data_IF_888021500898
#
_entry.id   IF_888021500898
#
_cell.length_a   1.000
_cell.length_b   1.000
_cell.length_c   1.000
_cell.angle_alpha   90.00
_cell.angle_beta   90.00
_cell.angle_gamma   90.00
#
_symmetry.space_group_name_H-M   'P 1'
#
loop_
_entity.id
_entity.type
_entity.pdbx_description
1 polymer ?
#
# COMPACT_ATOMS: atom_id res chain seq x y z
N UNK A 1 -15.18 16.42 -1.78
CA UNK A 1 -14.03 16.52 -1.40
C UNK A 1 -13.09 14.76 -1.75
N UNK A 2 -12.02 14.82 -2.85
CA UNK A 2 -11.32 13.90 -3.04
C UNK A 2 -11.01 13.32 -2.00
N UNK A 3 -11.35 11.93 -1.89
CA UNK A 3 -10.85 10.80 -0.54
C UNK A 3 -9.78 10.42 -1.02
N UNK A 4 -8.52 10.98 -0.56
CA UNK A 4 -7.36 10.22 -1.05
C UNK A 4 -6.93 9.14 0.06
N UNK A 5 -6.95 7.80 -0.56
CA UNK A 5 -6.82 6.66 0.18
C UNK A 5 -5.48 7.04 1.41
N UNK A 6 -6.28 6.46 2.82
CA UNK A 6 -5.32 6.85 3.64
C UNK A 6 -4.18 5.55 3.88
N UNK A 7 -2.92 6.11 3.89
CA UNK A 7 -2.05 5.20 4.05
C UNK A 7 -1.68 4.66 5.65
N UNK A 8 -1.24 2.94 5.82
CA UNK A 8 -1.18 2.65 7.35
C UNK A 8 0.16 3.29 7.48
N UNK A 9 1.23 3.68 7.20
CA UNK A 9 1.73 4.48 8.26
C UNK A 9 1.93 5.99 6.64
N UNK A 10 2.52 7.34 7.59
CA UNK A 10 2.74 7.86 7.16
C UNK A 10 3.88 8.20 6.26
N UNK A 11 4.11 8.87 5.43
CA UNK A 11 5.57 8.68 4.59
C UNK A 11 6.20 10.27 4.77
N UNK A 12 7.46 10.15 4.70
CA UNK A 12 8.05 11.53 4.48
C UNK A 12 7.44 12.53 3.67
N UNK A 13 7.67 13.79 3.86
CA UNK A 13 6.46 15.19 2.82
C UNK A 13 7.42 15.42 1.88
N UNK A 14 8.68 14.68 1.79
CA UNK A 14 9.34 14.83 0.46
C UNK A 14 9.70 13.50 -0.11
N UNK A 15 8.78 12.21 0.37
CA UNK A 15 9.16 10.83 -0.19
C UNK A 15 8.51 10.79 -1.78
N UNK A 16 7.09 11.56 -1.86
CA UNK A 16 7.02 11.44 -3.05
C UNK A 16 6.06 12.77 -3.61
N UNK A 17 6.22 13.00 -5.12
CA UNK A 17 5.80 13.67 -5.45
C UNK A 17 4.30 13.42 -6.35
N UNK A 18 3.08 14.42 -6.86
CA UNK A 18 2.44 14.14 -7.79
C UNK A 18 2.83 14.01 -8.88
N UNK A 19 2.53 12.86 -10.36
CA UNK A 19 3.27 12.86 -11.36
C UNK A 19 4.41 11.77 -11.21
N UNK A 20 4.53 11.23 -9.85
CA UNK A 20 5.79 10.45 -9.72
C UNK A 20 4.78 8.84 -9.96
N UNK A 21 6.10 8.03 -10.58
CA UNK A 21 6.02 6.85 -11.31
C UNK A 21 6.27 6.48 -9.82
N UNK A 22 5.75 5.10 -9.62
CA UNK A 22 6.35 4.19 -8.44
C UNK A 22 5.92 2.67 -8.86
N UNK A 23 7.01 1.91 -8.23
CA UNK A 23 6.47 0.22 -8.59
C UNK A 23 6.26 -0.01 -7.51
N UNK A 24 6.14 0.58 -6.23
CA UNK A 24 5.37 0.23 -4.47
C UNK A 24 5.03 1.23 -4.36
N UNK A 25 3.61 1.49 -3.96
CA UNK A 25 3.08 2.98 -3.44
C UNK A 25 3.56 2.90 -2.38
N UNK A 26 3.92 2.28 -1.25
CA UNK A 26 3.91 2.27 -0.57
C UNK A 26 5.45 2.36 0.37
N UNK A 27 6.56 2.27 -0.74
CA UNK A 27 8.21 2.48 -0.39
C UNK A 27 9.06 3.38 -1.80
N UNK A 28 8.48 4.46 -1.70
CA UNK A 28 8.67 5.32 -3.00
C UNK A 28 10.14 5.64 -3.22
N UNK A 29 11.28 5.49 -1.57
CA UNK A 29 12.45 5.63 -1.96
C UNK A 29 13.05 4.46 -2.43
N UNK A 30 12.70 3.20 -2.71
CA UNK A 30 13.41 1.98 -3.34
C UNK A 30 12.85 2.48 -4.68
N UNK A 31 12.70 2.51 -4.94
CA UNK A 31 12.21 2.66 -7.22
C UNK A 31 11.03 3.41 -7.47
N UNK A 32 11.40 4.30 -8.32
CA UNK A 32 10.36 4.89 -8.91
C UNK A 32 11.13 6.18 -9.98
N UNK A 33 10.37 7.08 -10.87
CA UNK A 33 10.76 7.82 -11.82
C UNK A 33 9.55 8.98 -11.84
N UNK A 34 10.76 10.01 -11.88
CA UNK A 34 9.90 11.44 -11.93
C UNK A 34 10.54 12.05 -12.62
N UNK A 35 9.98 12.56 -13.45
CA UNK A 35 10.16 13.60 -14.85
C UNK A 35 10.49 15.07 -14.29
N UNK A 36 11.50 15.79 -14.49
CA UNK A 36 12.32 16.92 -14.36
C UNK A 36 11.30 17.26 -15.27
N UNK A 37 11.19 17.04 -16.65
CA UNK A 37 10.70 17.89 -17.79
C UNK A 37 9.08 17.88 -17.77
N UNK A 38 8.42 17.20 -16.69
CA UNK A 38 7.04 17.53 -16.68
C UNK A 38 6.40 17.63 -15.87
N UNK A 39 7.63 18.27 -14.30
CA UNK A 39 7.45 19.00 -13.83
C UNK A 39 6.43 20.14 -13.61
N UNK A 40 6.47 20.93 -14.22
CA UNK A 40 5.96 22.35 -14.43
C UNK A 40 4.57 22.30 -14.42
N UNK A 41 4.13 21.34 -16.06
CA UNK A 41 2.78 21.19 -16.24
C UNK A 41 2.08 20.85 -15.37
N UNK A 42 2.34 19.84 -14.34
CA UNK A 42 1.53 18.63 -13.52
C UNK A 42 1.46 19.23 -12.32
N UNK A 43 2.35 20.35 -11.77
CA UNK A 43 2.24 21.35 -11.25
C UNK A 43 1.33 22.19 -11.70
N UNK A 44 1.14 23.05 -12.45
CA UNK A 44 0.12 23.61 -12.72
C UNK A 44 -1.31 22.75 -13.09
N UNK A 45 -1.55 22.08 -13.35
CA UNK A 45 -2.67 21.25 -12.88
C UNK A 45 -3.10 20.43 -11.56
N UNK A 46 -2.44 20.94 -10.92
CA UNK A 46 -2.85 20.62 -9.40
C UNK A 46 -3.35 21.58 -8.87
N UNK A 47 -4.37 21.22 -7.95
CA UNK A 47 -5.41 21.84 -7.23
C UNK A 47 -4.58 21.81 -5.59
N UNK A 48 -4.75 22.79 -4.72
CA UNK A 48 -4.06 22.74 -3.56
C UNK A 48 -5.33 23.48 -2.42
N UNK A 49 -5.57 22.46 -1.35
CA UNK A 49 -6.41 22.88 -0.36
C UNK A 49 -5.87 22.46 0.76
N UNK A 50 -5.82 23.62 1.45
CA UNK A 50 -4.98 24.00 2.43
C UNK A 50 -6.20 24.45 3.61
N UNK A 51 -6.03 23.29 4.48
CA UNK A 51 -7.06 23.27 5.93
C UNK A 51 -6.51 23.82 7.52
N UNK A 52 -6.50 24.69 8.02
CA UNK A 52 -5.74 25.22 9.04
C UNK A 52 -6.53 24.49 10.23
N UNK A 53 -5.88 24.01 11.38
CA UNK A 53 -6.39 23.47 12.82
C UNK A 53 -7.11 22.46 12.13
N UNK A 54 -6.56 21.47 11.42
CA UNK A 54 -7.00 20.06 11.13
C UNK A 54 -6.94 19.70 12.09
N UNK A 55 -8.23 18.80 11.98
CA UNK A 55 -8.64 17.45 13.58
C UNK A 55 -9.64 16.56 13.26
N UNK A 56 -9.31 15.41 13.18
CA UNK A 56 -9.70 14.50 12.93
C UNK A 56 -9.92 13.21 13.45
N UNK A 57 -10.30 12.10 13.61
CA UNK A 57 -10.54 10.81 14.07
C UNK A 57 -10.45 9.11 13.09
N UNK A 58 -9.39 8.87 13.74
CA UNK A 58 -8.73 7.56 12.78
C UNK A 58 -8.96 6.45 14.07
N UNK A 59 -8.70 5.19 13.27
CA UNK A 59 -9.09 3.56 13.90
C UNK A 59 -7.49 3.55 13.57
N UNK A 60 -6.52 2.85 14.44
CA UNK A 60 -5.67 2.33 14.46
C UNK A 60 -5.63 0.77 14.30
N UNK A 61 -4.61 0.10 14.24
CA UNK A 61 -4.34 -2.08 14.76
C UNK A 61 -3.86 -1.87 15.90
N UNK A 62 -3.76 -3.23 15.89
CA UNK A 62 -2.60 -3.66 16.95
C UNK A 62 -1.01 -2.92 17.12
N UNK A 63 -0.59 -2.52 15.68
CA UNK A 63 0.72 -2.23 15.39
C UNK A 63 0.90 -0.88 15.23
N UNK A 64 -0.09 -0.16 15.37
CA UNK A 64 -0.60 1.36 15.01
C UNK A 64 -0.46 1.94 13.95
N UNK A 65 -1.07 1.10 12.79
CA UNK A 65 -1.07 1.24 11.17
C UNK A 65 -2.65 2.20 11.22
N UNK A 66 -2.88 2.97 10.56
CA UNK A 66 -3.87 3.59 10.16
C UNK A 66 -4.96 2.57 9.69
N UNK A 67 -6.37 2.30 9.67
CA UNK A 67 -7.23 1.86 9.55
C UNK A 67 -8.79 2.06 8.77
N UNK A 68 -8.75 3.38 9.46
CA UNK A 68 -10.00 3.92 8.59
C UNK A 68 -9.73 5.67 9.12
N UNK A 69 -10.45 6.32 8.41
CA UNK A 69 -10.40 7.89 8.70
C UNK A 69 -12.05 7.93 9.14
N UNK A 70 -12.65 8.78 10.07
CA UNK A 70 -14.10 8.95 9.98
C UNK A 70 -14.20 10.52 10.06
N UNK A 71 -13.72 11.16 9.69
CA UNK A 71 -13.99 12.63 9.77
C UNK A 71 -14.44 13.18 10.91
N UNK A 72 -14.27 14.55 10.76
CA UNK A 72 -14.15 15.74 11.64
C UNK A 72 -16.12 15.39 12.23
N UNK A 73 -16.99 14.89 11.54
CA UNK A 73 -18.42 14.84 11.74
C UNK A 73 -18.19 13.31 11.89
N UNK A 74 -17.95 12.86 13.03
CA UNK A 74 -17.88 11.39 13.23
C UNK A 74 -19.01 10.90 13.57
N UNK A 75 -20.08 9.62 12.84
CA UNK A 75 -21.15 9.10 12.94
C UNK A 75 -21.28 8.27 14.06
N UNK A 76 -21.35 8.62 15.03
CA UNK A 76 -21.51 7.97 16.40
C UNK A 76 -22.04 6.04 16.25
N UNK A 77 -22.73 5.79 15.16
CA UNK A 77 -23.10 4.16 14.75
C UNK A 77 -21.78 3.40 14.49
N UNK A 78 -20.91 4.06 13.50
CA UNK A 78 -19.48 3.34 13.36
C UNK A 78 -18.62 3.14 14.26
N UNK A 79 -18.32 4.42 14.94
CA UNK A 79 -16.92 4.06 16.11
C UNK A 79 -17.41 3.37 17.56
N UNK A 80 -18.49 3.27 17.77
CA UNK A 80 -18.93 2.76 19.04
C UNK A 80 -18.21 1.40 19.40
N UNK A 81 -17.86 0.49 18.00
CA UNK A 81 -17.78 -0.74 18.14
C UNK A 81 -16.29 -0.92 18.18
N UNK A 82 -15.36 0.32 17.77
CA UNK A 82 -14.03 0.63 17.21
C UNK A 82 -12.82 0.41 17.93
N UNK A 83 -11.77 -0.33 18.59
CA UNK A 83 -11.01 -0.53 19.78
C UNK A 83 -9.82 0.58 18.83
N UNK A 84 -8.99 1.60 19.67
CA UNK A 84 -7.85 1.91 19.49
C UNK A 84 -8.33 3.07 18.61
N UNK A 85 -9.14 3.98 18.82
CA UNK A 85 -9.49 5.32 18.32
C UNK A 85 -8.52 6.44 18.23
N UNK A 86 -7.60 7.24 17.44
CA UNK A 86 -6.69 8.53 17.42
C UNK A 86 -7.48 9.40 17.31
N UNK A 87 -7.17 10.46 17.70
CA UNK A 87 -7.65 12.37 17.18
C UNK A 87 -6.27 12.28 17.19
N UNK A 88 -6.72 13.39 15.86
CA UNK A 88 -5.00 13.51 15.05
C UNK A 88 -5.78 15.30 15.23
N UNK A 89 -4.63 15.78 15.69
CA UNK A 89 -4.83 17.24 15.44
C UNK A 89 -3.76 17.76 14.62
N UNK A 90 -3.31 18.31 13.56
CA UNK A 90 -2.66 19.25 12.83
C UNK A 90 -2.75 20.84 12.68
N UNK A 91 -1.56 21.01 12.69
CA UNK A 91 -1.63 22.61 12.31
C UNK A 91 -2.04 23.17 10.87
N UNK A 92 -1.80 22.61 9.59
CA UNK A 92 -2.27 22.43 8.35
C UNK A 92 -2.15 20.80 8.11
N UNK A 93 -3.26 21.04 6.81
CA UNK A 93 -3.75 19.99 6.22
C UNK A 93 -3.13 20.58 5.14
N UNK A 94 -2.40 19.89 4.18
CA UNK A 94 -2.26 20.25 2.41
C UNK A 94 -2.79 19.19 1.73
N UNK A 95 -3.90 19.28 1.03
CA UNK A 95 -4.37 18.50 -0.10
C UNK A 95 -3.94 19.14 -1.38
N UNK A 96 -3.15 17.76 -2.10
CA UNK A 96 -2.69 18.59 -3.81
C UNK A 96 -3.54 17.21 -5.04
N UNK A 97 -3.85 17.89 -5.41
CA UNK A 97 -4.91 16.49 -6.16
C UNK A 97 -4.68 17.30 -7.73
N UNK A 98 -4.23 16.50 -8.41
CA UNK A 98 -4.48 16.49 -10.06
C UNK A 98 -5.60 17.07 -10.45
N UNK A 99 -6.27 17.74 -10.83
CA UNK A 99 -7.65 18.16 -11.60
C UNK A 99 -7.87 16.80 -13.05
N UNK A 100 -6.85 17.22 -13.21
CA UNK A 100 -6.95 16.38 -14.58
C UNK A 100 -5.79 14.59 -14.56
N UNK A 101 -6.16 14.09 -13.85
CA UNK A 101 -4.78 13.06 -13.70
C UNK A 101 -4.94 12.14 -14.84
N UNK A 102 -5.36 12.53 -15.99
CA UNK A 102 -5.71 11.85 -17.04
C UNK A 102 -4.38 12.60 -18.45
N UNK A 103 -4.47 13.95 -17.79
CA UNK A 103 -4.13 14.97 -18.36
C UNK A 103 -2.39 15.15 -17.90
N UNK A 104 -2.51 14.80 -16.49
CA UNK A 104 -0.67 14.81 -15.81
C UNK A 104 -0.35 13.68 -16.45
N UNK A 105 -0.50 12.80 -16.48
CA UNK A 105 -0.58 11.56 -16.86
C UNK A 105 0.28 11.29 -18.23
N UNK A 106 -0.47 11.77 -19.28
CA UNK A 106 -0.07 12.27 -20.30
C UNK A 106 1.18 12.63 -20.16
N UNK A 107 1.30 14.09 -19.33
CA UNK A 107 2.24 14.77 -19.81
C UNK A 107 3.56 14.19 -19.10
N UNK A 108 3.72 13.34 -18.26
CA UNK A 108 5.03 12.47 -17.75
C UNK A 108 4.85 11.42 -19.25
N UNK A 109 4.60 11.03 -19.81
CA UNK A 109 4.27 9.82 -20.91
C UNK A 109 5.39 10.89 -22.10
N UNK A 110 4.98 12.11 -22.17
CA UNK A 110 5.82 12.86 -23.40
C UNK A 110 7.23 12.79 -23.16
N UNK A 111 7.83 12.66 -21.86
CA UNK A 111 9.17 12.77 -21.39
C UNK A 111 9.97 11.45 -22.00
N UNK A 112 10.39 11.17 -22.82
CA UNK A 112 11.14 10.05 -23.29
C UNK A 112 11.70 9.02 -22.36
N UNK A 113 12.38 9.88 -21.20
CA UNK A 113 13.23 8.99 -20.45
C UNK A 113 11.89 8.57 -19.28
N UNK A 114 11.14 8.70 -19.07
CA UNK A 114 9.82 7.94 -18.49
C UNK A 114 9.26 6.82 -19.22
N UNK A 115 9.26 6.98 -21.12
CA UNK A 115 8.82 6.29 -21.57
C UNK A 115 9.55 4.74 -21.81
N UNK A 116 10.85 5.31 -21.85
CA UNK A 116 12.73 4.30 -21.69
C UNK A 116 11.97 3.42 -20.52
N UNK A 117 11.90 3.97 -19.15
CA UNK A 117 11.62 3.43 -17.95
C UNK A 117 10.46 2.48 -17.54
N UNK A 118 9.47 3.25 -18.40
CA UNK A 118 8.09 1.94 -18.24
C UNK A 118 8.19 0.69 -19.08
N UNK A 119 9.04 1.33 -20.63
CA UNK A 119 9.40 -0.15 -21.01
C UNK A 119 10.33 -1.14 -20.80
N UNK A 120 11.24 -0.22 -20.04
CA UNK A 120 11.99 -1.50 -19.13
C UNK A 120 10.71 -2.25 -18.32
N UNK A 121 10.16 -1.49 -17.51
CA UNK A 121 9.07 -2.22 -16.43
C UNK A 121 8.21 -3.33 -17.34
N UNK A 122 7.51 -2.83 -18.61
CA UNK A 122 6.96 -3.85 -19.56
C UNK A 122 7.76 -5.02 -19.89
N UNK A 123 8.82 -5.14 -20.38
CA UNK A 123 9.90 -5.78 -20.52
C UNK A 123 9.47 -7.27 -19.56
N UNK A 124 10.06 -6.65 -18.20
CA UNK A 124 9.77 -7.67 -17.03
C UNK A 124 8.83 -7.71 -16.35
N UNK A 125 7.51 -7.52 -17.11
CA UNK A 125 5.87 -7.63 -16.84
C UNK A 125 5.36 -6.87 -15.16
N UNK A 126 6.48 -6.13 -14.66
CA UNK A 126 6.10 -5.78 -13.66
C UNK A 126 4.70 -4.40 -13.61
N UNK A 127 4.15 -4.74 -12.83
CA UNK A 127 3.00 -3.72 -12.48
C UNK A 127 3.68 -2.13 -11.83
N UNK A 128 3.44 -1.29 -11.92
CA UNK A 128 3.71 0.08 -11.41
C UNK A 128 2.10 0.92 -11.28
N UNK A 129 2.36 2.30 -10.41
CA UNK A 129 1.42 3.58 -10.22
C UNK A 129 1.73 4.79 -10.53
N UNK A 130 0.70 5.54 -10.92
CA UNK A 130 1.21 7.24 -10.82
C UNK A 130 0.61 7.87 -9.71
N UNK A 131 1.11 8.75 -9.09
CA UNK A 131 0.45 9.47 -8.26
C UNK A 131 -0.09 10.61 -8.71
N UNK A 132 -1.92 10.97 -8.16
CA UNK A 132 -1.96 11.51 -8.88
C UNK A 132 -2.75 13.00 -7.56
N UNK A 133 -2.53 12.17 -6.13
CA UNK A 133 -2.74 13.23 -5.28
C UNK A 133 -2.43 13.01 -3.89
N UNK A 134 -2.18 14.10 -2.83
CA UNK A 134 -1.53 13.76 -2.20
C UNK A 134 -2.03 14.12 -0.60
N UNK A 135 -2.17 13.98 0.58
CA UNK A 135 -2.84 14.55 1.94
C UNK A 135 -1.48 14.52 2.74
N UNK A 136 -1.14 15.89 2.94
CA UNK A 136 0.06 15.99 3.89
C UNK A 136 -0.33 16.62 5.15
N UNK A 137 -0.08 16.42 6.21
CA UNK A 137 -0.51 16.42 7.50
C UNK A 137 1.12 17.29 8.48
N UNK A 138 1.10 18.41 8.73
CA UNK A 138 2.30 19.39 9.73
C UNK A 138 1.76 19.17 11.05
N UNK A 139 2.72 18.90 11.65
CA UNK A 139 2.67 19.38 13.07
C UNK A 139 1.64 18.44 13.88
N UNK A 140 1.40 17.44 13.77
CA UNK A 140 0.31 16.54 13.98
C UNK A 140 0.58 15.80 14.89
N UNK A 141 -0.36 16.14 16.12
CA UNK A 141 -0.69 15.41 17.22
C UNK A 141 -1.57 14.27 17.16
N UNK A 142 -1.22 13.64 17.87
CA UNK A 142 -1.86 12.24 18.33
C UNK A 142 -2.48 11.98 19.56
N UNK A 143 -4.04 11.99 20.31
CA UNK A 143 -4.32 11.87 21.41
C UNK A 143 -5.00 10.44 21.02
N UNK A 144 -4.97 9.63 22.39
CA UNK A 144 -6.08 8.31 22.53
C UNK A 144 -7.41 9.08 22.33
N UNK A 145 -8.53 8.60 21.60
CA UNK A 145 -9.78 9.30 21.83
C UNK A 145 -10.30 7.61 22.55
N UNK A 146 -11.56 8.23 23.50
CA UNK A 146 -12.13 7.17 24.00
C UNK A 146 -13.73 7.54 24.12
N UNK A 147 -14.55 6.88 23.68
CA UNK A 147 -16.09 7.49 23.48
C UNK A 147 -16.46 7.79 24.83
N UNK A 148 -17.23 8.42 25.00
CA UNK A 148 -17.40 8.96 26.87
C UNK A 148 -18.40 8.61 27.59
N UNK A 149 -19.67 8.18 26.55
CA UNK A 149 -20.66 7.50 27.01
C UNK A 149 -21.36 6.53 25.69
N UNK A 150 -21.54 5.31 26.69
CA UNK A 150 -22.20 4.33 25.36
C UNK A 150 -23.17 4.13 24.71
N UNK A 151 -24.27 5.27 24.61
CA UNK A 151 -25.05 5.38 23.89
C UNK A 151 -26.33 6.73 23.05
N UNK A 152 -25.30 8.03 23.95
CA UNK A 152 -25.89 9.13 22.89
C UNK A 152 -24.89 10.08 23.28
N UNK A 153 -23.78 10.28 23.48
CA UNK A 153 -22.92 11.40 23.68
C UNK A 153 -21.88 11.58 22.26
N UNK A 154 -21.53 12.74 22.06
CA UNK A 154 -21.15 12.97 20.59
C UNK A 154 -19.46 13.76 21.12
N UNK A 155 -19.44 13.66 22.40
CA UNK A 155 -18.46 13.84 23.22
C UNK A 155 -17.05 12.73 23.35
N UNK A 156 -15.80 12.68 22.58
CA UNK A 156 -14.67 12.30 23.01
C UNK A 156 -14.01 12.71 24.04
N UNK A 157 -13.17 11.88 24.74
CA UNK A 157 -12.66 11.94 25.85
C UNK A 157 -10.85 11.89 25.36
N UNK A 158 -10.03 12.62 24.91
CA UNK A 158 -8.78 12.67 24.57
C UNK A 158 -7.96 12.24 26.12
N UNK A 159 -7.41 11.30 25.95
CA UNK A 159 -6.26 11.30 26.58
C UNK A 159 -4.95 11.17 26.05
N UNK A 160 -3.88 11.48 26.75
CA UNK A 160 -2.47 11.46 26.50
C UNK A 160 -2.36 10.10 26.09
N UNK A 161 -1.05 9.86 25.03
CA UNK A 161 -0.82 8.23 24.77
C UNK A 161 0.36 7.97 25.40
N UNK A 162 -0.32 6.62 25.83
CA UNK A 162 0.26 6.01 27.01
C UNK A 162 1.83 5.54 26.78
N UNK A 163 3.29 5.50 27.57
CA UNK A 163 4.02 5.61 27.49
C UNK A 163 4.30 4.47 26.77
N UNK A 164 5.00 3.92 25.62
CA UNK A 164 4.97 2.87 24.79
C UNK A 164 3.52 2.31 24.14
N UNK A 165 3.08 3.17 23.35
CA UNK A 165 1.43 2.54 22.79
C UNK A 165 2.25 3.08 21.40
N UNK A 166 1.71 1.76 20.44
CA UNK A 166 2.28 1.83 19.30
C UNK A 166 1.25 3.29 18.29
N UNK A 167 2.11 3.96 18.14
CA UNK A 167 1.15 4.73 17.34
C UNK A 167 2.01 4.95 15.48
N UNK A 168 1.31 5.84 14.76
CA UNK A 168 2.00 5.81 13.61
C UNK A 168 3.03 6.73 13.51
N UNK A 169 4.26 6.57 13.18
CA UNK A 169 5.59 7.79 13.24
C UNK A 169 5.67 7.61 11.70
N UNK A 170 6.05 8.51 11.64
CA UNK A 170 6.84 9.49 10.29
C UNK A 170 7.98 8.44 10.08
N UNK A 171 8.42 7.71 9.39
CA UNK A 171 10.20 7.59 9.33
C UNK A 171 10.42 9.02 9.09
N UNK A 172 11.20 9.19 10.24
CA UNK A 172 12.27 10.00 10.02
C UNK A 172 13.73 9.60 10.94
N UNK A 173 15.05 10.05 10.39
CA UNK A 173 16.19 9.50 11.57
C UNK A 173 16.47 11.03 12.31
N UNK A 174 15.47 12.14 12.68
CA UNK A 174 16.27 12.61 13.29
C UNK A 174 15.46 13.52 13.91
N UNK A 175 14.32 12.58 14.94
CA UNK A 175 13.23 13.99 15.54
C UNK A 175 13.88 13.68 17.35
N UNK A 176 15.03 13.62 17.34
CA UNK A 176 15.25 13.60 18.92
C UNK A 176 14.56 15.19 19.51
N UNK A 177 14.82 15.21 20.74
CA UNK A 177 14.12 15.83 21.67
C UNK A 177 13.34 17.54 21.47
N UNK A 178 11.81 17.39 21.70
CA UNK A 178 11.28 18.41 22.32
C UNK A 178 11.18 18.54 23.84
N UNK A 179 11.14 18.87 25.07
CA UNK A 179 11.27 18.91 26.58
C UNK A 179 9.56 18.87 26.84
N UNK A 180 9.00 18.44 26.47
CA UNK A 180 7.41 18.80 25.79
C UNK A 180 7.03 17.39 25.12
N UNK A 181 5.96 16.37 26.37
CA UNK A 181 5.24 15.17 25.99
C UNK A 181 4.17 14.96 24.71
N UNK A 182 4.37 16.15 23.70
CA UNK A 182 3.99 15.77 22.18
C UNK A 182 4.38 15.06 21.14
N UNK A 183 4.96 13.96 20.49
CA UNK A 183 5.60 13.99 19.81
C UNK A 183 4.87 14.64 18.24
N UNK A 184 5.21 15.74 17.89
CA UNK A 184 4.81 16.15 16.62
C UNK A 184 4.98 15.62 15.48
N UNK A 185 4.05 15.30 14.43
CA UNK A 185 4.75 14.49 13.13
C UNK A 185 4.24 15.03 11.89
N UNK A 186 5.08 15.14 10.99
CA UNK A 186 4.78 15.88 9.84
C UNK A 186 4.94 15.34 8.64
N UNK A 187 4.15 14.82 7.71
CA UNK A 187 4.41 13.62 6.47
C UNK A 187 3.14 13.50 5.79
N UNK A 188 3.39 12.80 4.50
CA UNK A 188 2.35 12.47 3.78
C UNK A 188 1.26 11.17 4.56
N UNK A 189 -0.27 11.29 4.58
CA UNK A 189 -1.25 10.62 5.34
C UNK A 189 -2.25 9.94 4.46
N UNK A 190 -2.18 10.49 3.63
CA UNK A 190 -2.94 10.13 2.25
C UNK A 190 -2.44 10.27 0.87
N UNK A 191 -2.84 9.31 0.08
CA UNK A 191 -2.39 9.11 -1.34
C UNK A 191 -3.28 8.71 -2.28
N UNK A 192 -3.44 8.98 -3.13
CA UNK A 192 -4.24 9.16 -4.43
C UNK A 192 -3.26 8.38 -5.65
N UNK A 193 -3.15 7.51 -5.78
CA UNK A 193 -2.52 6.45 -6.52
C UNK A 193 -3.24 5.60 -7.63
N UNK A 194 -3.08 5.56 -8.91
CA UNK A 194 -3.88 4.72 -9.93
C UNK A 194 -2.99 3.81 -10.48
N UNK A 195 -3.47 2.66 -10.69
CA UNK A 195 -2.65 1.16 -11.23
C UNK A 195 -2.33 2.01 -12.55
N UNK A 196 -1.15 1.41 -12.87
CA UNK A 196 -0.61 1.58 -14.71
C UNK A 196 -0.17 0.43 -15.27
N UNK A 197 -0.90 -0.41 -16.24
CA UNK A 197 -0.60 -1.20 -17.06
C UNK A 197 0.26 -0.62 -18.34
N UNK A 198 1.65 -1.53 -18.49
CA UNK A 198 2.01 -0.90 -19.78
C UNK A 198 2.85 -2.54 -20.31
N UNK A 199 2.67 -2.64 -21.51
CA UNK A 199 3.11 -3.86 -22.65
C UNK A 199 4.12 -3.35 -23.52
N UNK A 200 4.74 -4.16 -24.44
CA UNK A 200 5.61 -3.83 -26.05
C UNK A 200 4.13 -4.69 -26.54
N UNK A 201 3.94 -3.91 -27.21
CA UNK A 201 2.30 -4.44 -28.67
C UNK A 201 2.35 -4.37 -29.95
N UNK A 202 2.44 -4.88 -30.90
CA UNK A 202 2.22 -4.31 -32.18
C UNK A 202 0.61 -3.61 -32.17
N UNK A 203 0.68 -2.69 -33.05
CA UNK A 203 -0.39 -1.94 -33.51
C UNK A 203 -1.38 -2.63 -33.84
N UNK A 204 -1.09 -4.00 -34.83
CA UNK A 204 -2.47 -5.42 -34.97
C UNK A 204 -3.04 -5.94 -33.74
N UNK A 205 -2.40 -5.83 -32.54
CA UNK A 205 -2.43 -6.76 -31.45
C UNK A 205 -3.73 -6.21 -30.95
N UNK A 206 -5.04 -7.20 -30.95
CA UNK A 206 -6.51 -6.89 -30.11
C UNK A 206 -5.86 -6.56 -28.45
N UNK A 207 -6.44 -5.58 -28.12
CA UNK A 207 -7.26 -5.70 -26.27
C UNK A 207 -7.75 -6.84 -25.86
N UNK A 208 -7.07 -6.91 -25.23
CA UNK A 208 -7.28 -7.99 -23.99
C UNK A 208 -8.86 -7.40 -23.28
N UNK A 209 -9.67 -8.71 -22.62
CA UNK A 209 -10.52 -8.16 -21.75
C UNK A 209 -10.24 -7.42 -20.51
N UNK A 210 -9.06 -7.76 -19.90
CA UNK A 210 -8.06 -7.34 -18.92
C UNK A 210 -7.61 -5.37 -19.15
N UNK A 211 -8.04 -4.82 -20.18
CA UNK A 211 -7.39 -3.65 -21.09
C UNK A 211 -8.83 -2.46 -20.71
N UNK A 212 -9.56 -3.00 -20.06
CA UNK A 212 -11.18 -2.72 -20.28
C UNK A 212 -10.87 -1.64 -19.05
N UNK A 213 -12.18 -0.45 -18.88
CA UNK A 213 -11.40 0.52 -17.83
C UNK A 213 -10.00 1.23 -17.72
N UNK A 214 -9.73 1.08 -18.51
CA UNK A 214 -8.06 1.73 -18.85
C UNK A 214 -8.08 2.72 -20.00
N UNK A 215 -7.56 3.84 -19.81
CA UNK A 215 -6.94 5.41 -20.31
C UNK A 215 -5.94 4.81 -21.16
N UNK A 216 -5.96 4.22 -22.52
CA UNK A 216 -4.68 4.05 -23.22
C UNK A 216 -3.99 5.09 -24.19
N UNK A 217 -2.53 4.89 -24.21
CA UNK A 217 -2.11 5.76 -24.58
C UNK A 217 -0.47 5.06 -25.70
N UNK A 218 -0.35 5.21 -26.48
CA UNK A 218 0.70 4.50 -27.93
C UNK A 218 1.67 5.15 -28.24
N UNK A 219 2.77 4.86 -28.06
CA UNK A 219 3.89 5.42 -28.24
C UNK A 219 4.62 4.35 -29.01
N UNK A 220 5.45 4.81 -30.33
CA UNK A 220 6.38 4.18 -30.94
C UNK A 220 7.52 3.52 -30.39
N UNK A 221 8.12 2.32 -29.84
CA UNK A 221 9.46 2.33 -29.82
C UNK A 221 10.42 2.52 -31.19
N UNK A 222 11.58 3.45 -30.84
CA UNK A 222 12.34 3.90 -31.84
C UNK A 222 13.29 2.49 -31.97
N UNK A 223 13.94 2.31 -32.97
CA UNK A 223 14.76 1.31 -33.68
C UNK A 223 14.02 -0.16 -33.36
N UNK A 224 12.85 -0.11 -33.03
CA UNK A 224 12.04 -1.61 -33.35
C UNK A 224 11.68 -1.88 -34.45
N UNK A 225 12.61 -3.32 -34.92
CA UNK A 225 12.69 -3.82 -36.30
C UNK A 225 11.13 -4.57 -36.52
N UNK A 226 10.20 -4.37 -35.53
CA UNK A 226 9.06 -5.07 -35.66
C UNK A 226 7.95 -4.34 -35.43
N UNK A 227 8.06 -3.08 -35.67
CA UNK A 227 7.46 -1.90 -35.42
C UNK A 227 6.06 -2.30 -34.26
N UNK A 228 6.99 -2.14 -33.26
CA UNK A 228 6.99 -2.45 -31.76
C UNK A 228 6.37 -1.18 -31.20
N UNK A 229 5.24 -1.16 -30.37
CA UNK A 229 4.72 0.37 -29.89
C UNK A 229 4.74 -0.27 -28.03
N UNK A 230 5.26 0.84 -27.54
CA UNK A 230 4.60 1.07 -26.15
C UNK A 230 3.23 1.73 -25.46
N UNK A 231 2.16 0.25 -25.10
CA UNK A 231 1.23 0.56 -25.26
C UNK A 231 1.09 0.51 -23.88
N UNK A 232 0.44 2.10 -23.01
CA UNK A 232 0.36 2.58 -21.87
C UNK A 232 -0.92 2.43 -21.08
N UNK A 233 -1.47 1.66 -20.19
CA UNK A 233 -2.83 2.28 -19.89
C UNK A 233 -3.05 2.27 -18.37
N UNK A 234 -3.41 3.74 -18.02
CA UNK A 234 -3.96 4.53 -16.62
C UNK A 234 -4.92 3.40 -15.96
N UNK A 235 -5.30 2.82 -15.18
CA UNK A 235 -6.57 2.09 -14.59
C UNK A 235 -7.06 2.77 -13.42
N UNK A 236 -7.86 2.47 -12.56
CA UNK A 236 -8.63 3.18 -11.51
C UNK A 236 -8.12 3.23 -10.38
N UNK A 237 -7.99 4.24 -9.38
CA UNK A 237 -7.03 4.24 -7.95
C UNK A 237 -7.84 3.09 -7.23
N UNK A 238 -6.23 3.10 -6.74
CA UNK A 238 -6.15 2.44 -5.57
C UNK A 238 -6.90 2.68 -4.34
N UNK A 239 -7.42 1.16 -3.82
CA UNK A 239 -8.57 1.77 -2.61
C UNK A 239 -7.52 1.99 -1.41
N UNK A 240 -8.13 2.48 -0.29
CA UNK A 240 -7.35 2.69 1.01
C UNK A 240 -7.19 0.84 1.18
N UNK A 241 -7.83 -0.13 1.28
CA UNK A 241 -7.60 -1.36 1.20
C UNK A 241 -7.30 -2.19 0.74
N UNK A 242 -6.41 -1.90 -0.40
CA UNK A 242 -5.38 -2.63 -1.30
C UNK A 242 -4.22 -2.13 -1.09
N UNK A 243 -4.35 -0.45 -0.69
CA UNK A 243 -2.63 -0.32 -0.13
C UNK A 243 -2.19 -1.01 0.98
N UNK A 244 -3.11 -1.46 2.20
CA UNK A 244 -2.94 -1.97 3.14
C UNK A 244 -2.46 -3.35 2.80
N UNK A 245 -2.85 -4.49 1.55
CA UNK A 245 -2.53 -5.55 1.81
C UNK A 245 -1.43 -5.67 1.02
N UNK A 246 -0.93 -4.98 0.71
CA UNK A 246 0.66 -4.66 -0.13
C UNK A 246 1.29 -4.17 0.97
N UNK A 247 1.09 -3.89 2.48
CA UNK A 247 2.02 -3.72 3.37
C UNK A 247 2.16 -5.32 4.02
N UNK A 248 1.32 -6.15 3.84
CA UNK A 248 1.17 -7.21 4.21
C UNK A 248 2.21 -8.24 3.71
N UNK A 249 2.13 -8.33 2.38
CA UNK A 249 3.13 -9.06 1.04
C UNK A 249 3.92 -8.34 1.73
N UNK A 250 4.80 -6.93 2.17
CA UNK A 250 5.79 -6.40 1.78
C UNK A 250 6.88 -7.14 3.04
N UNK A 251 6.39 -7.18 4.16
CA UNK A 251 6.42 -7.46 5.36
C UNK A 251 7.23 -8.37 5.91
N UNK A 252 5.62 -9.17 5.46
CA UNK A 252 5.97 -10.92 6.38
C UNK A 252 7.11 -11.80 4.77
N UNK A 253 6.98 -11.38 3.34
CA UNK A 253 7.76 -12.39 2.60
C UNK A 253 9.25 -11.94 2.65
N UNK A 254 9.29 -10.62 3.70
CA UNK A 254 11.01 -10.77 3.62
C UNK A 254 11.54 -11.20 5.25
N UNK A 255 10.75 -10.77 6.30
CA UNK A 255 11.35 -11.73 7.58
C UNK A 255 11.43 -13.21 7.22
N UNK A 256 10.08 -13.20 6.89
CA UNK A 256 9.99 -15.22 6.73
C UNK A 256 11.13 -15.94 6.27
N UNK A 257 11.29 -15.35 4.52
CA UNK A 257 12.53 -15.73 3.83
C UNK A 257 13.33 -15.64 4.06
N UNK A 258 14.12 -14.83 4.83
CA UNK A 258 15.40 -14.55 5.84
C UNK A 258 15.58 -15.44 6.82
N UNK A 259 14.71 -15.82 7.58
CA UNK A 259 14.53 -16.72 8.37
C UNK A 259 14.15 -18.30 8.71
N UNK A 260 13.29 -18.59 7.40
CA UNK A 260 13.66 -19.87 6.61
C UNK A 260 14.67 -20.15 5.91
N UNK A 261 15.45 -19.19 5.25
CA UNK A 261 16.75 -19.63 4.62
C UNK A 261 17.70 -19.70 5.12
N UNK A 262 18.19 -18.71 6.49
CA UNK A 262 18.87 -19.37 7.74
C UNK A 262 18.69 -20.22 8.26
N UNK A 263 17.52 -20.66 9.02
CA UNK A 263 17.39 -21.96 9.73
C UNK A 263 17.60 -23.09 8.29
N UNK A 264 17.31 -23.24 7.44
CA UNK A 264 17.54 -24.31 6.67
C UNK A 264 18.95 -24.47 6.46
N UNK A 265 19.54 -23.29 5.82
CA UNK A 265 21.14 -23.47 6.04
C UNK A 265 21.80 -24.11 7.16
N UNK A 266 21.47 -23.77 7.90
CA UNK A 266 21.75 -24.44 9.38
C UNK A 266 21.62 -25.50 10.21
N UNK A 267 20.66 -26.21 9.51
CA UNK A 267 20.16 -27.43 9.21
C UNK A 267 20.95 -28.26 8.35
N UNK A 268 21.13 -28.04 7.51
CA UNK A 268 21.83 -28.80 6.44
C UNK A 268 23.40 -28.63 7.04
N UNK A 269 24.09 -27.78 7.42
CA UNK A 269 25.48 -28.35 7.97
C UNK A 269 24.89 -28.66 9.44
N UNK A 270 24.38 -28.84 9.96
CA UNK A 270 24.03 -29.73 11.34
C UNK A 270 23.71 -30.96 10.74
N UNK A 271 22.99 -31.24 9.71
CA UNK A 271 22.57 -32.33 9.12
C UNK A 271 23.68 -33.24 8.61
N UNK A 272 24.73 -32.85 7.91
CA UNK A 272 25.63 -33.01 6.86
C UNK A 272 26.80 -33.76 7.91
N UNK A 273 26.80 -33.00 9.73
CA UNK A 273 28.15 -33.59 10.53
C UNK A 273 27.50 -34.45 11.77
N UNK A 274 26.19 -34.90 11.46
CA UNK A 274 25.68 -36.24 12.27
C UNK A 274 26.37 -37.20 11.69
N UNK A 275 27.41 -38.38 12.17
CA UNK A 275 27.77 -39.29 12.10
C UNK A 275 27.03 -40.66 12.27
N UNK A 276 25.96 -40.75 12.73
CA UNK A 276 25.09 -41.60 13.89
C UNK A 276 23.67 -42.42 12.82
N UNK A 277 23.37 -42.08 12.27
CA UNK A 277 21.90 -43.10 11.57
C UNK A 277 22.11 -43.81 10.34
N UNK A 278 22.71 -45.03 11.15
CA UNK A 278 22.51 -46.63 10.49
C UNK A 278 21.00 -47.04 10.20
N UNK A 279 20.68 -46.80 9.22
CA UNK A 279 19.07 -47.99 9.27
C UNK A 279 19.24 -49.20 9.48
N UNK A 280 18.59 -49.49 10.63
CA UNK A 280 18.53 -50.69 11.12
C UNK A 280 16.86 -51.49 11.03
N UNK A 281 16.78 -52.40 10.11
CA UNK A 281 15.26 -53.19 10.20
C UNK A 281 15.10 -53.84 11.16
N UNK A 282 13.86 -54.24 11.90
CA UNK A 282 13.40 -55.60 11.11
C UNK A 282 12.27 -55.88 10.58
N UNK A 283 11.61 -56.73 9.85
CA UNK A 283 10.70 -58.07 10.15
C UNK A 283 9.49 -58.07 10.62
N UNK A 284 8.33 -57.72 9.57
CA UNK A 284 7.14 -58.59 9.47
C UNK A 284 6.46 -59.56 10.72
N UNK A 285 4.77 -59.47 10.88
CA UNK A 285 3.57 -60.27 10.58
C UNK A 285 2.90 -59.24 11.21
N UNK A 286 1.49 -59.58 10.79
CA UNK A 286 1.14 -60.04 9.82
C UNK A 286 -0.69 -60.18 9.58
N UNK A 287 -1.48 -60.52 8.82
CA UNK A 287 -2.49 -60.85 8.91
C UNK A 287 -3.83 -59.70 8.52
N UNK A 288 -3.87 -59.70 6.75
CA UNK A 288 -4.65 -59.19 5.91
C UNK A 288 -6.21 -59.97 6.54
N UNK A 289 -7.07 -59.23 6.42
CA UNK A 289 -8.16 -59.99 5.89
C UNK A 289 -9.09 -58.72 5.31
N UNK A 290 -9.16 -58.85 3.34
CA UNK A 290 -10.23 -58.38 2.18
C UNK A 290 -11.79 -59.18 2.68
N UNK A 291 -12.71 -58.56 1.51
CA UNK A 291 -13.07 -57.49 0.62
C UNK A 291 -14.57 -57.70 0.93
N UNK A 292 -15.37 -56.23 1.50
CA UNK A 292 -16.97 -56.34 1.16
C UNK A 292 -17.60 -57.12 1.34
N UNK A 293 -19.31 -56.87 1.69
CA UNK A 293 -19.86 -56.21 0.41
C UNK A 293 -21.25 -55.62 1.25
N UNK A 294 -21.78 -54.30 -0.19
CA UNK A 294 -23.62 -54.19 0.17
C UNK A 294 -23.65 -53.11 0.57
N UNK A 295 -24.27 -51.93 0.35
CA UNK A 295 -25.27 -50.99 -0.26
C UNK A 295 -26.58 -51.71 0.58
N UNK A 296 -27.58 -51.04 1.26
CA UNK A 296 -28.93 -50.79 1.18
C UNK A 296 -29.16 -48.97 1.80
N UNK A 297 -30.12 -48.12 0.84
CA UNK A 297 -30.89 -47.27 0.99
C UNK A 297 -32.82 -47.55 0.56
N UNK A 298 -33.52 -46.84 1.08
CA UNK A 298 -33.91 -46.16 2.09
C UNK A 298 -35.44 -47.40 2.24
N UNK A 299 -36.08 -46.91 3.18
CA UNK A 299 -37.82 -46.87 3.13
C UNK A 299 -38.84 -46.81 4.03
N UNK A 300 -39.68 -45.82 3.56
CA UNK A 300 -40.78 -45.04 3.78
C UNK A 300 -41.47 -45.71 5.39
N UNK A 301 -41.83 -44.88 6.43
CA UNK A 301 -42.91 -44.99 6.42
C UNK A 301 -43.16 -42.77 7.17
#
# INVERSE_FOLDING_TARGET
>A
MVLHGLLPKPLAADAVSVGQLLIHPLHPERDGFYSQQAHIEIDDLNDYHIQLRYKDIFSVDTEGRFMTNYGAKFDLGRIYRQPNLLSVGAEQMIQRTSQNPGRAFRAVLEDPEAREWIAGLAKDGKEFYVVVGLTELKNATFKRAKLQDSGASSRLNELPIEKGAKVPRAVRRDSTLGLGTEAYVSGVFGMDVRRVTARITRPEEPHSLGDIGKRWYYYDIPNSTNKEQLMVGMGEALKANELRLMLDLSEEDVQTNFDVISQLSLDALSAAASPLLRPSSPALRGRSPSPNPQFRAPNFL
#
